data_IF_339637382804
#
_entry.id   IF_339637382804
#
_cell.length_a   1.000
_cell.length_b   1.000
_cell.length_c   1.000
_cell.angle_alpha   90.00
_cell.angle_beta   90.00
_cell.angle_gamma   90.00
#
_symmetry.space_group_name_H-M   'P 1'
#
loop_
_entity.id
_entity.type
_entity.pdbx_description
1 polymer ?
#
# COMPACT_ATOMS: atom_id res chain seq x y z
N UNK A 1 -35.48 -36.28 62.59
CA UNK A 1 -35.89 -35.34 61.32
C UNK A 1 -34.35 -34.68 60.89
N UNK A 2 -34.05 -35.29 59.97
CA UNK A 2 -32.33 -34.95 59.48
C UNK A 2 -31.75 -33.83 59.82
N UNK A 3 -30.41 -34.59 60.10
CA UNK A 3 -28.97 -33.89 60.52
C UNK A 3 -28.25 -33.39 59.57
N UNK A 4 -28.43 -32.12 58.97
CA UNK A 4 -27.11 -31.84 57.79
C UNK A 4 -26.08 -31.86 57.57
N UNK A 5 -25.68 -32.42 56.72
CA UNK A 5 -23.95 -32.59 56.33
C UNK A 5 -23.62 -31.32 55.49
N UNK A 6 -23.01 -30.97 56.27
CA UNK A 6 -22.08 -29.46 55.56
C UNK A 6 -21.25 -29.90 54.77
N UNK A 7 -20.94 -29.84 53.43
CA UNK A 7 -19.75 -30.01 52.52
C UNK A 7 -18.90 -28.81 52.90
N UNK A 8 -17.61 -28.80 53.19
CA UNK A 8 -17.02 -27.76 53.08
C UNK A 8 -15.88 -27.97 51.58
N UNK A 9 -16.87 -26.90 50.53
CA UNK A 9 -16.14 -27.09 49.36
C UNK A 9 -14.87 -25.91 49.80
N UNK A 10 -13.61 -26.61 49.16
CA UNK A 10 -11.97 -25.65 49.64
C UNK A 10 -11.85 -25.66 48.09
N UNK A 11 -12.01 -24.33 48.04
CA UNK A 11 -11.72 -23.27 46.99
C UNK A 11 -10.90 -23.02 46.07
N UNK A 12 -10.31 -24.31 45.53
CA UNK A 12 -8.60 -23.65 45.06
C UNK A 12 -8.73 -22.38 44.16
N UNK A 13 -8.33 -21.72 44.53
CA UNK A 13 -8.57 -19.86 43.57
C UNK A 13 -7.01 -20.08 42.76
N UNK A 14 -6.74 -20.69 41.64
CA UNK A 14 -6.07 -21.08 40.46
C UNK A 14 -6.04 -19.20 40.11
N UNK A 15 -5.15 -18.74 40.58
CA UNK A 15 -4.97 -17.15 39.87
C UNK A 15 -3.93 -17.76 39.38
N UNK A 16 -4.49 -17.73 37.69
CA UNK A 16 -3.74 -17.36 36.77
C UNK A 16 -3.33 -16.23 36.27
N UNK A 17 -2.28 -16.33 36.72
CA UNK A 17 -1.00 -15.04 36.25
C UNK A 17 -1.36 -15.45 34.63
N UNK A 18 -2.41 -14.08 34.07
CA UNK A 18 -2.08 -13.73 33.13
C UNK A 18 -1.23 -12.53 32.61
N UNK A 19 -0.13 -13.33 32.04
CA UNK A 19 1.06 -12.54 31.46
C UNK A 19 0.22 -11.92 30.44
N UNK A 20 0.02 -11.07 30.31
CA UNK A 20 0.00 -9.45 29.42
C UNK A 20 1.20 -9.38 28.56
N UNK A 21 1.02 -10.11 27.48
CA UNK A 21 2.25 -9.80 26.40
C UNK A 21 2.55 -8.65 25.99
N UNK A 22 3.33 -7.84 26.40
CA UNK A 22 3.83 -6.68 26.51
C UNK A 22 2.95 -5.71 24.70
N UNK A 23 2.55 -5.02 24.92
CA UNK A 23 1.85 -4.79 23.42
C UNK A 23 2.87 -3.91 22.37
N UNK A 24 2.62 -5.24 21.05
CA UNK A 24 3.36 -5.20 19.71
C UNK A 24 3.85 -3.55 19.28
N UNK A 25 4.26 -2.90 19.07
CA UNK A 25 4.96 -2.12 17.72
C UNK A 25 4.21 -2.16 16.95
N UNK A 26 3.45 -0.98 16.50
CA UNK A 26 2.58 -0.66 15.03
C UNK A 26 3.12 0.39 14.62
N UNK A 27 3.55 0.39 13.25
CA UNK A 27 3.70 1.91 12.58
C UNK A 27 2.75 2.27 11.26
N UNK A 28 2.14 3.13 11.41
CA UNK A 28 1.08 3.36 10.30
C UNK A 28 1.22 4.72 9.89
N UNK A 29 1.16 4.97 8.56
CA UNK A 29 1.10 6.64 8.41
C UNK A 29 -0.34 6.84 7.93
N UNK A 30 -1.07 7.79 8.97
CA UNK A 30 -1.72 8.46 9.46
C UNK A 30 -2.01 9.57 8.05
N UNK A 31 -3.34 9.87 7.30
CA UNK A 31 -3.43 10.69 6.29
C UNK A 31 -4.62 11.68 6.49
N UNK A 32 -4.44 12.90 5.88
CA UNK A 32 -5.66 13.86 5.96
C UNK A 32 -5.39 14.72 4.96
N UNK A 33 -6.29 14.50 3.53
CA UNK A 33 -6.27 15.22 2.53
C UNK A 33 -7.72 16.09 1.97
N UNK A 34 -7.59 17.07 1.63
CA UNK A 34 -8.53 18.33 1.56
C UNK A 34 -8.35 18.94 0.33
N UNK A 35 -9.27 19.11 -0.78
CA UNK A 35 -9.13 19.66 -2.12
C UNK A 35 -8.03 19.45 -2.96
N UNK A 36 -7.17 18.26 -3.14
CA UNK A 36 -6.04 17.75 -4.01
C UNK A 36 -6.44 16.22 -4.18
N UNK A 37 -4.92 16.00 -4.70
CA UNK A 37 -4.58 14.79 -5.28
C UNK A 37 -3.52 14.90 -4.16
N UNK A 38 -3.45 13.45 -3.45
CA UNK A 38 -2.15 13.46 -2.59
C UNK A 38 -2.25 11.45 -2.93
N UNK A 39 -1.08 11.22 -2.93
CA UNK A 39 -0.58 9.54 -2.70
C UNK A 39 0.64 9.42 -2.08
N UNK A 40 0.56 8.39 -1.12
CA UNK A 40 1.29 8.91 0.27
C UNK A 40 1.92 7.15 -0.41
N UNK A 41 3.23 7.42 0.41
CA UNK A 41 4.23 6.67 -0.05
C UNK A 41 5.41 6.31 1.40
N UNK A 42 5.56 5.20 1.45
CA UNK A 42 6.88 4.73 2.53
C UNK A 42 7.61 3.60 1.51
N UNK A 43 9.15 4.64 1.50
CA UNK A 43 10.05 4.20 0.52
C UNK A 43 9.63 3.90 -0.64
N UNK A 44 8.97 4.60 -1.46
CA UNK A 44 8.37 4.49 -2.69
C UNK A 44 7.30 3.50 -2.85
N UNK A 45 7.16 2.91 -1.56
CA UNK A 45 6.13 1.98 -1.98
C UNK A 45 4.72 2.65 -1.65
N UNK A 46 3.52 2.65 -2.75
CA UNK A 46 2.27 3.54 -2.78
C UNK A 46 1.65 2.66 -1.44
N UNK A 47 1.33 3.24 -0.38
CA UNK A 47 0.41 3.01 0.48
C UNK A 47 -1.14 3.36 0.65
N UNK A 48 -1.39 4.72 -0.20
CA UNK A 48 -2.79 5.00 -0.22
C UNK A 48 -2.77 6.07 -1.45
N UNK A 49 -3.45 6.56 -1.87
CA UNK A 49 -3.95 7.75 -2.55
C UNK A 49 -5.46 7.89 -2.95
N UNK A 50 -5.96 9.27 -2.71
CA UNK A 50 -7.32 9.66 -3.42
C UNK A 50 -7.70 10.04 -4.63
N UNK A 51 -6.84 9.11 -5.55
CA UNK A 51 -6.94 9.43 -7.01
C UNK A 51 -8.47 9.31 -7.74
N UNK A 52 -9.36 8.33 -7.17
CA UNK A 52 -11.02 7.99 -7.64
C UNK A 52 -11.63 9.49 -6.68
N UNK A 53 -11.28 10.11 -5.74
CA UNK A 53 -11.91 11.32 -4.86
C UNK A 53 -11.34 11.85 -5.91
N UNK A 54 -10.06 12.42 -6.22
CA UNK A 54 -9.68 13.81 -7.63
C UNK A 54 -10.69 13.37 -8.53
N UNK A 55 -10.22 12.40 -9.58
CA UNK A 55 -11.02 12.25 -10.66
C UNK A 55 -12.65 12.43 -10.56
N UNK A 56 -13.05 12.26 -9.26
CA UNK A 56 -14.69 13.19 -9.30
C UNK A 56 -15.09 14.65 -8.54
N UNK A 57 -13.63 15.23 -8.72
CA UNK A 57 -13.35 16.70 -8.26
C UNK A 57 -13.41 17.00 -6.82
N UNK A 58 -13.17 16.17 -6.26
CA UNK A 58 -13.64 16.36 -4.98
C UNK A 58 -12.61 16.63 -4.31
N UNK A 59 -10.98 15.51 -4.17
CA UNK A 59 -9.99 15.81 -3.88
C UNK A 59 -10.17 15.29 -2.09
N UNK A 60 -10.95 14.66 -1.44
CA UNK A 60 -10.85 14.36 0.04
C UNK A 60 -10.24 12.94 0.32
N UNK A 61 -9.81 13.09 1.03
CA UNK A 61 -9.79 11.38 1.95
C UNK A 61 -8.93 11.53 3.21
N UNK A 62 -9.29 10.88 4.13
CA UNK A 62 -8.78 10.58 5.30
C UNK A 62 -8.66 9.25 5.91
N UNK A 63 -7.90 9.02 6.27
CA UNK A 63 -7.48 7.29 7.00
C UNK A 63 -6.26 7.14 7.44
N UNK A 64 -5.47 5.94 7.42
CA UNK A 64 -4.10 5.10 7.49
C UNK A 64 -4.00 4.19 6.78
N UNK A 65 -2.81 4.11 6.50
CA UNK A 65 -2.17 2.46 5.86
C UNK A 65 -1.23 1.67 6.73
N UNK A 66 -0.84 0.79 6.85
CA UNK A 66 0.07 -0.04 7.48
C UNK A 66 1.61 0.14 7.21
N UNK A 67 1.95 1.45 7.42
CA UNK A 67 3.71 1.51 6.73
C UNK A 67 4.50 0.76 6.98
N UNK A 68 4.34 0.23 8.55
CA UNK A 68 5.28 -0.82 9.11
C UNK A 68 5.45 -1.82 8.28
N UNK A 69 5.24 -2.20 7.64
CA UNK A 69 5.30 -3.14 6.48
C UNK A 69 6.48 -3.33 5.07
N UNK A 70 7.09 -1.47 4.86
CA UNK A 70 7.58 -1.31 4.18
C UNK A 70 8.64 -0.10 4.83
N UNK A 71 8.93 -0.18 5.93
CA UNK A 71 9.52 -0.10 7.04
C UNK A 71 10.54 -0.89 7.19
N UNK A 72 12.12 -0.46 7.48
CA UNK A 72 13.14 -1.59 8.08
C UNK A 72 13.52 -0.33 9.35
N UNK A 73 14.56 -1.73 10.22
CA UNK A 73 15.42 -0.60 10.84
C UNK A 73 16.49 0.11 10.36
N UNK A 74 16.76 1.26 10.80
CA UNK A 74 17.88 1.95 10.50
C UNK A 74 16.61 3.44 9.54
N UNK A 75 16.73 3.62 8.98
CA UNK A 75 16.64 4.90 7.56
C UNK A 75 15.57 4.56 6.82
N UNK A 76 14.76 4.71 6.60
CA UNK A 76 13.57 5.01 5.78
C UNK A 76 13.15 6.00 4.94
N UNK A 77 12.66 6.58 4.07
CA UNK A 77 11.55 7.97 3.22
C UNK A 77 10.43 7.68 3.41
N UNK A 78 9.76 8.81 3.97
CA UNK A 78 8.46 8.67 3.90
C UNK A 78 7.87 9.87 3.01
N UNK A 79 6.90 10.15 2.01
CA UNK A 79 6.66 11.00 1.06
C UNK A 79 4.97 11.53 1.04
N UNK A 80 5.04 12.11 0.25
CA UNK A 80 4.18 12.50 -0.30
C UNK A 80 3.68 13.21 -1.30
N UNK A 81 2.95 13.03 -2.25
CA UNK A 81 2.62 13.66 -4.23
C UNK A 81 1.61 14.20 -4.04
N UNK A 82 1.81 15.59 -4.42
CA UNK A 82 0.87 16.53 -4.09
C UNK A 82 0.27 17.05 -5.61
N UNK A 83 -0.93 16.96 -5.68
CA UNK A 83 -1.32 17.29 -7.22
C UNK A 83 -2.38 18.41 -7.39
N UNK A 84 -2.68 18.97 -8.05
CA UNK A 84 -3.86 19.92 -8.15
C UNK A 84 -4.94 19.21 -8.97
N UNK A 85 -5.94 19.49 -8.21
CA UNK A 85 -7.47 18.95 -9.32
C UNK A 85 -8.33 18.93 -10.56
N UNK A 86 -7.29 20.28 -11.22
CA UNK A 86 -7.81 20.69 -12.66
C UNK A 86 -7.02 19.71 -13.18
N UNK A 87 -6.11 18.49 -12.93
CA UNK A 87 -5.28 17.81 -14.00
C UNK A 87 -6.56 16.36 -14.47
N UNK A 88 -7.41 16.40 -13.29
CA UNK A 88 -8.48 15.45 -13.40
C UNK A 88 -9.57 15.66 -14.32
N UNK A 89 -9.62 17.01 -14.52
CA UNK A 89 -10.94 17.98 -15.01
C UNK A 89 -10.97 16.82 -16.77
N UNK A 90 -11.88 16.92 -17.10
CA UNK A 90 -12.18 16.12 -18.58
C UNK A 90 -12.09 17.27 -19.62
N UNK A 91 -12.64 18.62 -18.96
CA UNK A 91 -12.29 19.80 -19.75
C UNK A 91 -10.84 20.07 -20.24
N UNK A 92 -11.05 20.54 -21.48
CA UNK A 92 -9.83 21.25 -22.02
C UNK A 92 -9.49 22.33 -21.79
N UNK A 93 -7.93 22.13 -20.96
CA UNK A 93 -7.82 23.94 -19.94
C UNK A 93 -5.94 22.83 -20.41
N UNK A 94 -5.50 24.32 -20.82
CA UNK A 94 -3.92 24.41 -20.61
C UNK A 94 -3.22 23.98 -19.53
N UNK A 95 -2.26 23.47 -19.48
CA UNK A 95 -1.31 22.53 -18.04
C UNK A 95 -0.81 23.92 -17.43
N UNK A 96 -0.85 25.13 -17.36
CA UNK A 96 -1.19 26.05 -16.35
C UNK A 96 -2.43 26.06 -15.69
N UNK A 97 -3.92 25.70 -16.35
CA UNK A 97 -4.71 25.87 -15.60
C UNK A 97 -4.67 24.80 -14.41
N UNK A 98 -4.69 23.57 -15.39
CA UNK A 98 -4.65 22.13 -14.93
C UNK A 98 -4.10 22.27 -13.53
N UNK A 99 -2.72 22.96 -13.32
CA UNK A 99 -2.09 22.81 -12.40
C UNK A 99 -2.38 24.23 -10.97
N UNK A 100 -2.98 24.51 -11.33
CA UNK A 100 -4.14 26.06 -10.23
C UNK A 100 -4.49 25.27 -9.34
N UNK A 101 -4.30 25.21 -8.11
CA UNK A 101 -4.50 24.80 -6.80
C UNK A 101 -5.68 25.41 -6.25
N UNK A 102 -6.61 25.02 -5.70
CA UNK A 102 -7.83 25.61 -4.66
C UNK A 102 -6.74 26.04 -3.45
N UNK A 103 -6.64 27.76 -3.24
CA UNK A 103 -5.96 28.11 -2.07
C UNK A 103 -6.85 27.46 -0.29
N UNK A 104 -7.74 26.45 -0.01
CA UNK A 104 -7.75 25.78 0.53
C UNK A 104 -7.28 24.40 0.32
N UNK A 105 -6.44 23.83 -0.83
CA UNK A 105 -5.77 22.64 -0.70
C UNK A 105 -4.57 22.44 0.44
N UNK A 106 -4.99 21.20 1.18
CA UNK A 106 -4.11 20.81 1.99
C UNK A 106 -3.74 19.56 1.55
N UNK A 107 -2.38 19.07 2.11
CA UNK A 107 -2.34 17.02 2.76
C UNK A 107 -1.11 17.05 3.84
N UNK A 108 -1.66 16.36 4.63
CA UNK A 108 -1.00 15.68 6.04
C UNK A 108 -0.56 14.40 6.28
N UNK A 109 0.46 14.50 6.48
CA UNK A 109 0.94 12.94 6.41
C UNK A 109 1.72 12.82 7.71
N UNK A 110 1.37 11.41 8.71
CA UNK A 110 1.79 12.01 10.14
C UNK A 110 2.23 9.90 9.80
N UNK A 111 3.55 9.71 10.50
CA UNK A 111 4.31 8.15 10.53
C UNK A 111 3.37 8.18 12.12
N UNK A 112 3.25 7.43 12.75
CA UNK A 112 2.73 7.44 13.86
C UNK A 112 2.96 5.64 14.55
N UNK A 113 4.28 6.19 15.77
CA UNK A 113 4.15 4.12 16.48
C UNK A 113 2.98 4.60 17.45
N UNK A 114 2.72 3.27 17.41
CA UNK A 114 1.67 3.07 18.29
C UNK A 114 1.67 1.24 19.59
N UNK A 115 1.82 1.61 20.40
CA UNK A 115 2.76 0.40 21.54
C UNK A 115 0.84 0.65 22.44
N UNK A 116 -0.04 -0.49 22.12
CA UNK A 116 -1.36 -0.49 22.82
C UNK A 116 -1.73 0.83 22.93
N UNK A 117 -2.33 1.08 23.84
CA UNK A 117 -2.48 2.22 24.09
C UNK A 117 -2.19 3.55 23.77
N UNK A 118 -0.62 3.41 23.69
CA UNK A 118 0.64 4.39 23.91
C UNK A 118 0.07 4.94 22.26
N UNK A 119 0.38 6.07 22.08
CA UNK A 119 0.66 6.40 20.63
C UNK A 119 1.69 7.72 20.48
N UNK A 120 2.61 7.95 19.73
CA UNK A 120 3.45 8.90 19.19
C UNK A 120 3.39 9.03 18.13
N UNK A 121 3.69 10.29 17.49
CA UNK A 121 3.88 10.64 15.87
C UNK A 121 5.43 10.84 15.87
N UNK A 122 5.96 9.95 15.27
CA UNK A 122 7.28 9.98 14.94
C UNK A 122 7.87 11.35 14.31
N UNK A 123 7.03 11.32 13.23
CA UNK A 123 7.27 12.42 11.81
C UNK A 123 5.88 12.78 11.29
N UNK A 124 5.85 13.61 10.94
CA UNK A 124 5.25 14.46 9.92
C UNK A 124 5.03 15.46 8.57
N UNK A 125 4.00 15.25 8.07
CA UNK A 125 4.64 16.04 6.22
C UNK A 125 3.29 17.03 6.26
N UNK A 126 3.52 18.10 6.89
CA UNK A 126 2.21 18.75 5.69
C UNK A 126 1.80 20.16 5.08
N UNK A 127 1.61 20.17 4.00
CA UNK A 127 1.36 20.56 2.84
C UNK A 127 0.02 21.95 2.74
N UNK A 128 0.51 22.54 2.34
CA UNK A 128 -0.38 23.79 2.62
C UNK A 128 -0.21 24.51 1.18
N UNK A 129 -1.46 25.74 0.69
CA UNK A 129 -0.72 26.04 -0.56
C UNK A 129 -0.81 27.79 0.03
N UNK A 130 0.56 28.32 -0.59
CA UNK A 130 0.58 29.94 -0.49
C UNK A 130 -0.02 30.84 -0.85
N UNK A 131 0.51 32.25 -0.38
CA UNK A 131 -0.10 33.60 -1.03
C UNK A 131 0.04 33.50 -2.54
N UNK A 132 1.16 32.96 -3.33
CA UNK A 132 1.19 32.51 -4.30
C UNK A 132 0.69 31.49 -4.90
N UNK A 133 -0.24 31.13 -4.42
CA UNK A 133 -0.70 29.66 -4.97
C UNK A 133 -0.13 28.70 -5.59
N UNK A 134 1.09 28.55 -4.53
CA UNK A 134 2.37 27.26 -4.36
C UNK A 134 2.28 26.40 -3.66
N UNK A 135 2.05 25.03 -3.69
CA UNK A 135 2.06 24.24 -2.59
C UNK A 135 3.31 24.03 -1.57
N UNK A 136 3.75 23.97 -0.46
CA UNK A 136 4.78 24.84 0.53
C UNK A 136 4.75 23.51 1.79
N UNK A 137 5.27 23.50 2.03
CA UNK A 137 5.52 22.54 3.95
C UNK A 137 4.83 23.88 4.63
N UNK A 138 3.81 23.53 5.97
CA UNK A 138 3.75 24.02 7.17
C UNK A 138 4.34 23.85 7.81
N UNK A 139 5.27 24.63 8.45
CA UNK A 139 6.16 24.79 9.47
C UNK A 139 5.21 24.05 10.94
N UNK A 140 5.13 22.55 10.94
CA UNK A 140 5.09 22.18 12.63
C UNK A 140 5.02 22.46 13.35
N UNK A 141 4.31 22.73 14.59
CA UNK A 141 5.04 23.27 15.89
C UNK A 141 6.36 22.16 16.47
N UNK A 142 5.85 20.90 16.26
CA UNK A 142 7.10 19.98 16.52
C UNK A 142 8.23 19.84 15.74
N UNK A 143 8.52 20.24 14.63
CA UNK A 143 9.64 20.00 14.20
C UNK A 143 10.85 20.15 14.60
N UNK A 144 10.57 20.57 15.85
CA UNK A 144 12.17 20.29 16.75
C UNK A 144 12.03 19.43 17.40
N UNK A 145 11.06 18.56 17.64
CA UNK A 145 10.98 17.35 17.82
C UNK A 145 11.20 15.71 17.02
N UNK A 146 10.91 16.50 16.07
CA UNK A 146 11.17 15.50 14.65
C UNK A 146 12.60 15.37 14.27
N UNK A 147 13.37 16.45 14.39
CA UNK A 147 14.61 16.70 14.52
C UNK A 147 15.81 15.60 14.95
N UNK A 148 15.24 15.30 16.12
CA UNK A 148 16.26 13.84 16.48
C UNK A 148 15.81 12.94 15.62
N UNK A 149 15.02 12.39 14.87
CA UNK A 149 14.89 10.82 14.04
C UNK A 149 14.67 11.22 12.59
N UNK A 150 14.38 12.36 12.48
CA UNK A 150 13.92 13.11 11.28
C UNK A 150 14.80 14.33 10.46
N UNK A 151 14.82 14.22 8.93
CA UNK A 151 15.56 15.14 7.99
C UNK A 151 14.69 16.51 7.97
N UNK A 152 14.93 17.22 7.44
CA UNK A 152 13.74 18.33 6.87
C UNK A 152 13.23 18.05 5.86
N UNK A 153 11.90 18.38 5.73
CA UNK A 153 11.06 17.96 4.33
C UNK A 153 11.79 18.56 3.41
N UNK A 154 12.58 17.90 1.86
CA UNK A 154 12.68 18.35 0.68
C UNK A 154 11.40 18.17 -0.04
N UNK A 155 11.39 19.47 -0.92
CA UNK A 155 10.43 19.34 -2.03
C UNK A 155 10.80 19.48 -3.35
N UNK A 156 10.30 18.18 -4.38
CA UNK A 156 10.71 18.19 -5.41
C UNK A 156 9.69 18.15 -6.58
N UNK A 157 9.78 18.91 -7.87
CA UNK A 157 8.58 18.93 -8.53
C UNK A 157 8.81 17.80 -9.34
N UNK A 158 8.11 17.11 -10.04
CA UNK A 158 8.30 15.81 -10.62
C UNK A 158 6.99 15.91 -11.57
N UNK A 159 7.36 14.78 -12.41
CA UNK A 159 6.04 14.42 -13.56
C UNK A 159 5.37 12.97 -12.84
N UNK A 160 4.22 13.24 -12.93
CA UNK A 160 3.89 11.59 -12.74
C UNK A 160 3.75 10.63 -13.50
N UNK A 161 4.03 9.85 -12.79
CA UNK A 161 4.11 8.47 -14.42
C UNK A 161 2.70 8.53 -15.35
N UNK A 162 3.18 8.33 -16.75
CA UNK A 162 2.29 8.36 -17.55
C UNK A 162 2.06 6.92 -18.03
N UNK A 163 0.68 7.16 -18.64
CA UNK A 163 0.02 5.34 -18.90
C UNK A 163 -0.05 5.51 -20.72
N UNK A 164 -0.34 4.56 -21.15
CA UNK A 164 -0.24 3.71 -22.32
C UNK A 164 -1.37 3.14 -22.49
N UNK A 165 -2.70 3.87 -23.55
CA UNK A 165 -3.91 3.10 -24.06
C UNK A 165 -3.44 1.69 -24.61
N UNK A 166 -4.46 0.70 -24.62
CA UNK A 166 -4.43 -0.52 -25.52
C UNK A 166 -3.82 -1.43 -24.99
N UNK A 167 -3.53 -1.49 -23.16
CA UNK A 167 -2.81 -2.51 -22.65
C UNK A 167 -3.39 -3.22 -21.76
N UNK A 168 -5.05 -2.64 -22.19
CA UNK A 168 -6.06 -3.12 -21.24
C UNK A 168 -7.49 -2.81 -22.28
N UNK A 169 -8.50 -3.92 -21.62
CA UNK A 169 -9.37 -3.52 -22.28
C UNK A 169 -10.17 -2.51 -22.59
N UNK A 170 -11.01 -1.99 -23.45
CA UNK A 170 -10.75 -0.53 -23.77
C UNK A 170 -12.05 0.28 -22.71
N UNK A 171 -12.95 -0.35 -22.18
CA UNK A 171 -14.03 -0.22 -21.30
C UNK A 171 -13.29 0.21 -19.90
N UNK A 172 -12.09 -0.21 -19.47
CA UNK A 172 -11.69 -0.15 -18.45
C UNK A 172 -10.47 1.04 -18.28
N UNK A 173 -9.99 1.36 -19.63
CA UNK A 173 -9.25 2.74 -20.06
C UNK A 173 -9.89 4.06 -19.49
N UNK A 174 -9.52 4.90 -18.55
CA UNK A 174 -9.66 6.41 -18.66
C UNK A 174 -8.37 7.32 -18.49
N UNK A 175 -7.97 8.01 -19.92
CA UNK A 175 -6.57 8.87 -20.06
C UNK A 175 -7.46 9.54 -18.96
N UNK A 176 -8.23 10.15 -17.73
CA UNK A 176 -8.29 11.64 -16.85
C UNK A 176 -7.68 10.94 -15.55
N UNK A 177 -7.85 9.51 -15.18
CA UNK A 177 -7.36 8.91 -13.90
C UNK A 177 -5.67 9.04 -13.76
N UNK A 178 -4.94 8.69 -15.11
CA UNK A 178 -3.38 9.18 -15.49
C UNK A 178 -3.52 10.63 -16.50
N UNK A 179 -4.00 11.17 -15.98
CA UNK A 179 -3.49 12.72 -16.69
C UNK A 179 -1.85 13.10 -17.17
N UNK A 180 -2.24 13.17 -18.82
CA UNK A 180 -0.12 13.12 -19.63
C UNK A 180 0.24 14.55 -19.09
N UNK A 181 1.32 14.54 -18.76
CA UNK A 181 2.52 15.80 -18.17
C UNK A 181 1.85 15.96 -16.59
N UNK A 182 1.10 15.37 -16.17
CA UNK A 182 0.81 15.93 -14.87
C UNK A 182 1.94 16.08 -14.10
N UNK A 183 1.63 17.33 -13.27
CA UNK A 183 2.95 17.82 -12.85
C UNK A 183 2.75 17.50 -11.27
N UNK A 184 3.63 16.94 -10.40
CA UNK A 184 3.23 16.67 -9.16
C UNK A 184 4.51 16.96 -8.04
N UNK A 185 3.92 17.81 -6.92
CA UNK A 185 5.26 17.99 -6.29
C UNK A 185 5.41 17.12 -4.55
N UNK A 186 6.28 16.25 -5.18
CA UNK A 186 6.93 16.04 -3.96
C UNK A 186 7.45 16.28 -3.16
N UNK A 187 6.85 15.87 -1.48
CA UNK A 187 7.07 16.10 0.24
C UNK A 187 8.02 14.87 0.10
N UNK A 188 9.42 14.79 0.81
CA UNK A 188 9.63 13.85 1.22
C UNK A 188 10.36 14.15 2.60
N UNK A 189 10.84 13.28 3.50
CA UNK A 189 12.06 13.27 4.21
C UNK A 189 12.44 12.07 4.69
N UNK A 190 13.40 11.89 5.32
CA UNK A 190 14.45 10.42 5.25
C UNK A 190 14.24 10.45 7.52
N UNK A 191 13.72 9.62 7.74
CA UNK A 191 13.23 9.42 9.22
C UNK A 191 14.23 7.68 9.80
N UNK A 192 14.80 7.96 11.10
CA UNK A 192 15.34 6.59 11.59
C UNK A 192 14.26 6.22 12.43
N UNK A 193 14.41 4.71 11.92
CA UNK A 193 13.09 3.46 13.14
C UNK A 193 13.77 2.73 13.09
N UNK A 194 13.12 2.17 14.78
CA UNK A 194 14.00 0.87 15.04
C UNK A 194 12.90 0.21 15.82
N UNK A 195 13.24 -1.10 16.48
CA UNK A 195 12.03 -2.08 17.04
C UNK A 195 11.50 -3.05 16.13
N UNK A 196 11.47 -2.79 14.66
CA UNK A 196 10.89 -3.26 13.95
C UNK A 196 11.21 -5.20 13.81
N UNK A 197 10.14 -5.75 13.23
CA UNK A 197 11.01 -7.07 13.05
C UNK A 197 11.65 -7.12 11.90
N UNK A 198 12.52 -8.15 11.65
CA UNK A 198 13.26 -8.05 10.30
C UNK A 198 12.55 -8.77 9.52
N UNK A 199 12.33 -8.09 8.60
CA UNK A 199 11.30 -8.73 7.49
C UNK A 199 12.15 -9.26 6.35
N UNK A 200 11.75 -10.62 5.84
CA UNK A 200 12.47 -11.44 5.12
C UNK A 200 13.12 -10.11 3.81
N UNK A 201 12.34 -9.78 3.47
CA UNK A 201 13.05 -8.61 2.30
C UNK A 201 14.20 -7.75 2.79
N UNK A 202 14.36 -7.29 3.85
CA UNK A 202 15.36 -6.64 4.41
C UNK A 202 16.97 -6.66 3.85
N UNK A 203 16.72 -8.19 3.42
CA UNK A 203 18.23 -8.94 3.14
C UNK A 203 18.14 -9.17 1.54
N UNK A 204 17.07 -8.46 1.12
CA UNK A 204 17.04 -9.67 -0.64
C UNK A 204 18.25 -8.80 -1.02
N UNK A 205 18.23 -9.77 -2.13
CA UNK A 205 19.09 -9.02 -3.37
C UNK A 205 18.56 -7.75 -4.19
N UNK A 206 19.08 -6.36 -4.43
CA UNK A 206 18.61 -5.04 -5.29
C UNK A 206 18.45 -6.20 -6.21
N UNK A 207 17.14 -5.96 -6.83
CA UNK A 207 16.35 -5.86 -8.71
C UNK A 207 17.05 -4.60 -8.98
N UNK A 208 17.72 -4.74 -10.45
CA UNK A 208 18.26 -3.81 -11.16
C UNK A 208 17.66 -4.11 -12.74
N UNK A 209 16.46 -5.21 -12.82
CA UNK A 209 16.15 -5.52 -13.76
C UNK A 209 17.22 -6.21 -15.15
N UNK A 210 17.98 -6.93 -14.92
CA UNK A 210 18.66 -7.45 -15.50
C UNK A 210 17.75 -8.58 -16.78
N UNK A 211 18.57 -9.41 -18.07
CA UNK A 211 17.35 -10.28 -18.67
C UNK A 211 17.09 -11.46 -17.77
N UNK A 212 17.79 -12.14 -16.72
CA UNK A 212 17.91 -13.08 -15.94
C UNK A 212 17.14 -12.80 -14.46
N UNK A 213 17.08 -11.32 -14.33
CA UNK A 213 16.48 -10.85 -12.83
C UNK A 213 14.66 -11.23 -13.48
N UNK A 214 14.67 -10.72 -14.88
CA UNK A 214 13.13 -10.40 -15.48
C UNK A 214 12.62 -11.59 -15.51
N UNK A 215 13.55 -12.65 -16.56
CA UNK A 215 12.71 -13.88 -16.63
C UNK A 215 12.06 -14.77 -15.29
N UNK A 216 13.31 -14.52 -14.67
CA UNK A 216 12.91 -15.21 -13.17
C UNK A 216 11.54 -14.35 -12.23
N UNK A 217 11.88 -13.41 -12.68
CA UNK A 217 10.41 -12.56 -12.01
C UNK A 217 8.99 -13.01 -13.12
N UNK A 218 9.35 -13.01 -14.14
CA UNK A 218 8.12 -13.24 -14.75
C UNK A 218 7.47 -14.96 -14.41
N UNK A 219 9.05 -15.63 -14.48
CA UNK A 219 8.62 -17.30 -13.78
C UNK A 219 7.77 -16.77 -12.85
N UNK A 220 7.65 -16.50 -11.66
CA UNK A 220 7.30 -16.35 -10.32
C UNK A 220 5.43 -15.87 -10.65
N UNK A 221 5.68 -14.94 -11.14
CA UNK A 221 4.41 -14.30 -11.70
C UNK A 221 3.65 -15.80 -12.42
N UNK A 222 3.96 -16.56 -13.49
CA UNK A 222 3.17 -17.95 -14.60
C UNK A 222 3.29 -18.41 -12.96
N UNK A 223 3.48 -18.96 -11.95
CA UNK A 223 4.01 -20.20 -11.24
C UNK A 223 2.36 -19.39 -10.61
N UNK A 224 2.09 -18.10 -10.10
CA UNK A 224 1.09 -17.90 -9.20
C UNK A 224 -0.62 -17.50 -10.16
N UNK A 225 0.30 -17.21 -11.47
CA UNK A 225 -1.20 -17.36 -12.73
C UNK A 225 -1.93 -18.87 -12.18
N UNK A 226 -0.56 -20.02 -12.99
CA UNK A 226 -0.81 -21.02 -12.64
C UNK A 226 -1.82 -21.89 -11.74
N UNK A 227 -1.47 -21.23 -10.46
CA UNK A 227 -2.16 -21.49 -9.08
C UNK A 227 -3.78 -20.92 -9.49
N UNK A 228 -3.87 -20.02 -9.62
CA UNK A 228 -5.45 -19.23 -9.86
C UNK A 228 -5.64 -19.94 -10.83
N UNK A 229 -5.28 -20.23 -12.28
CA UNK A 229 -5.98 -20.96 -12.97
C UNK A 229 -6.67 -22.23 -12.65
N UNK A 230 -5.77 -22.60 -11.95
CA UNK A 230 -5.96 -24.48 -11.38
C UNK A 230 -6.93 -24.43 -10.07
N UNK A 231 -7.50 -22.94 -9.50
CA UNK A 231 -7.93 -23.06 -8.24
C UNK A 231 -7.12 -23.60 -7.16
N UNK A 232 -5.66 -23.51 -6.92
CA UNK A 232 -5.19 -24.37 -6.04
C UNK A 232 -4.74 -23.44 -4.91
N UNK A 233 -5.87 -23.44 -3.95
CA UNK A 233 -5.79 -22.45 -2.68
C UNK A 233 -4.35 -22.80 -1.94
N UNK A 234 -3.93 -24.33 -1.65
CA UNK A 234 -3.19 -24.75 -1.24
C UNK A 234 -1.94 -24.17 -1.39
N UNK A 235 -0.97 -24.36 -2.85
CA UNK A 235 -0.40 -23.80 -3.49
C UNK A 235 -0.19 -22.20 -3.55
N UNK A 236 -1.36 -21.37 -3.84
CA UNK A 236 -1.61 -20.21 -3.43
C UNK A 236 -1.17 -19.41 -1.88
N UNK A 237 -1.75 -20.27 -0.92
CA UNK A 237 -0.98 -19.64 0.43
C UNK A 237 -0.04 -20.12 0.57
N UNK A 238 0.65 -21.01 0.48
CA UNK A 238 2.28 -21.65 0.64
C UNK A 238 3.34 -20.51 -0.21
N UNK A 239 2.36 -20.00 -1.35
CA UNK A 239 3.40 -19.04 -2.49
C UNK A 239 3.64 -17.28 -1.67
N UNK A 240 2.45 -17.32 -0.67
CA UNK A 240 2.19 -16.11 0.08
C UNK A 240 2.91 -16.09 1.46
N UNK A 241 3.05 -17.34 2.21
CA UNK A 241 3.67 -17.67 3.43
C UNK A 241 4.24 -16.42 4.00
N UNK A 242 5.30 -15.78 3.16
CA UNK A 242 6.23 -14.86 4.13
C UNK A 242 5.48 -13.63 3.98
N UNK A 243 4.24 -13.16 2.68
CA UNK A 243 3.80 -12.09 2.90
C UNK A 243 2.51 -12.28 4.05
N UNK A 244 1.99 -13.66 4.05
CA UNK A 244 0.69 -13.59 5.22
C UNK A 244 1.41 -13.72 6.77
N UNK A 245 2.86 -14.07 7.24
CA UNK A 245 3.38 -13.81 8.16
C UNK A 245 3.76 -12.20 8.70
N UNK A 246 4.03 -11.63 7.34
CA UNK A 246 3.98 -10.06 7.54
C UNK A 246 2.75 -9.22 7.74
N UNK A 247 2.01 -9.58 7.07
CA UNK A 247 0.68 -9.28 7.64
C UNK A 247 -0.46 -9.33 8.93
N UNK A 248 0.31 -10.70 9.32
CA UNK A 248 -0.55 -11.59 10.55
C UNK A 248 0.11 -10.83 11.47
N UNK A 249 2.00 -10.18 11.54
CA UNK A 249 2.62 -9.60 12.57
C UNK A 249 2.03 -8.34 12.46
N UNK A 250 1.95 -6.95 11.40
CA UNK A 250 1.15 -6.03 11.05
C UNK A 250 -0.20 -5.64 11.53
N UNK A 251 -1.17 -6.95 12.02
CA UNK A 251 -2.68 -6.93 11.99
C UNK A 251 -2.83 -7.24 13.69
N UNK A 252 -2.31 -8.46 13.72
CA UNK A 252 -2.42 -8.87 15.18
C UNK A 252 -3.37 -10.13 14.72
N UNK A 253 -3.70 -10.04 13.54
CA UNK A 253 -4.54 -11.18 13.04
C UNK A 253 -3.96 -12.69 12.61
N UNK A 254 -4.54 -13.95 12.36
CA UNK A 254 -4.08 -14.78 11.93
C UNK A 254 -3.76 -15.16 10.15
N UNK A 255 -2.73 -15.50 9.64
CA UNK A 255 -2.66 -15.98 8.58
C UNK A 255 -3.69 -16.39 7.44
N UNK A 256 -4.22 -17.69 8.24
CA UNK A 256 -5.43 -17.91 7.88
C UNK A 256 -6.48 -17.01 7.45
N UNK A 257 -7.03 -15.97 8.31
CA UNK A 257 -8.11 -14.73 8.34
C UNK A 257 -7.66 -13.74 7.51
N UNK A 258 -6.13 -13.45 6.98
CA UNK A 258 -5.60 -12.64 6.36
C UNK A 258 -5.59 -13.20 4.84
N UNK A 259 -5.34 -14.33 4.89
CA UNK A 259 -5.28 -15.49 3.17
C UNK A 259 -6.44 -15.65 2.59
N UNK A 260 -8.10 -15.81 3.59
CA UNK A 260 -9.60 -15.97 3.46
C UNK A 260 -9.84 -14.44 3.10
N UNK A 261 -9.44 -13.53 3.75
CA UNK A 261 -10.45 -12.41 3.93
C UNK A 261 -9.77 -11.71 2.51
N UNK A 262 -9.20 -12.02 1.72
CA UNK A 262 -8.78 -11.52 0.34
C UNK A 262 -9.73 -12.02 -0.53
N UNK A 263 -10.50 -10.35 -1.33
CA UNK A 263 -11.45 -10.49 -2.43
C UNK A 263 -11.42 -11.67 -3.08
N UNK A 264 -10.36 -12.38 -3.80
CA UNK A 264 -9.77 -13.31 -4.70
C UNK A 264 -10.66 -14.83 -4.34
N UNK A 265 -10.22 -14.87 -3.13
CA UNK A 265 -10.61 -16.14 -2.09
C UNK A 265 -11.75 -16.14 -2.49
N UNK A 266 -12.97 -15.47 -2.48
CA UNK A 266 -14.57 -15.29 -2.95
C UNK A 266 -14.45 -15.56 -4.34
N UNK A 267 -13.79 -14.55 -4.90
CA UNK A 267 -14.02 -14.73 -6.39
C UNK A 267 -13.43 -16.28 -7.25
N UNK A 268 -12.48 -16.38 -6.98
CA UNK A 268 -11.91 -17.75 -7.48
C UNK A 268 -12.79 -19.20 -7.54
N UNK A 269 -14.05 -19.21 -6.66
CA UNK A 269 -14.76 -20.01 -6.35
C UNK A 269 -15.97 -20.07 -7.22
N UNK A 270 -16.48 -18.84 -7.86
CA UNK A 270 -17.57 -18.78 -8.52
C UNK A 270 -16.96 -19.32 -9.86
N UNK A 271 -18.19 -19.52 -10.67
CA UNK A 271 -18.05 -20.62 -12.00
C UNK A 271 -17.96 -19.78 -13.23
N UNK A 272 -17.87 -18.52 -13.34
CA UNK A 272 -17.73 -17.83 -14.24
C UNK A 272 -16.07 -17.33 -13.73
N UNK A 273 -15.02 -17.02 -12.88
CA UNK A 273 -14.53 -16.99 -12.60
C UNK A 273 -12.92 -17.36 -13.48
N UNK A 274 -12.22 -16.70 -14.70
CA UNK A 274 -11.25 -16.79 -15.49
C UNK A 274 -9.72 -15.86 -15.94
N UNK A 275 -8.64 -16.59 -15.23
CA UNK A 275 -7.68 -16.25 -15.41
C UNK A 275 -7.78 -15.27 -17.08
N UNK A 276 -6.78 -14.11 -17.22
CA UNK A 276 -6.55 -13.34 -18.31
C UNK A 276 -5.34 -13.63 -18.28
N UNK A 277 -4.89 -14.51 -20.18
CA UNK A 277 -3.73 -14.77 -20.88
C UNK A 277 -2.49 -13.45 -20.18
N UNK A 278 -1.75 -13.43 -19.70
CA UNK A 278 -0.39 -12.55 -19.92
C UNK A 278 -0.12 -12.65 -20.79
N UNK A 279 0.38 -11.56 -21.57
CA UNK A 279 1.04 -10.72 -22.26
C UNK A 279 1.83 -9.66 -21.63
N UNK A 280 3.31 -9.75 -21.67
CA UNK A 280 4.50 -9.33 -20.88
C UNK A 280 4.60 -8.11 -21.91
N UNK A 281 3.84 -7.65 -23.07
CA UNK A 281 4.56 -6.41 -23.27
C UNK A 281 3.60 -5.61 -23.04
N UNK A 282 2.08 -5.60 -22.28
CA UNK A 282 1.25 -5.02 -21.49
C UNK A 282 1.93 -4.65 -19.87
N UNK A 283 3.40 -5.01 -19.41
CA UNK A 283 3.64 -4.49 -18.32
C UNK A 283 5.18 -3.92 -18.23
N UNK A 284 4.66 -3.17 -17.02
CA UNK A 284 6.38 -2.11 -16.72
C UNK A 284 6.77 -2.54 -15.46
N UNK A 285 8.02 -2.53 -15.20
CA UNK A 285 8.50 -2.61 -13.77
C UNK A 285 8.47 -1.67 -12.78
N UNK A 286 7.90 -1.79 -12.11
CA UNK A 286 8.37 -0.41 -10.29
C UNK A 286 9.00 -1.10 -9.25
N UNK A 287 9.88 -0.70 -9.04
CA UNK A 287 11.20 -0.84 -8.12
C UNK A 287 10.79 0.16 -7.06
N UNK A 288 10.98 -0.27 -5.79
CA UNK A 288 10.73 -0.08 -4.36
C UNK A 288 11.79 -0.23 -3.43
N UNK A 289 11.58 0.37 -2.15
CA UNK A 289 12.72 0.26 -0.95
C UNK A 289 14.16 -0.31 -1.72
N UNK A 290 14.58 0.47 -2.58
CA UNK A 290 16.07 0.59 -2.64
C UNK A 290 16.61 -0.44 -3.33
N UNK A 291 15.44 -1.35 -4.18
CA UNK A 291 15.92 -2.35 -5.29
C UNK A 291 15.28 -3.75 -4.57
N UNK A 292 14.95 -3.42 -3.00
CA UNK A 292 14.52 -4.56 -2.50
C UNK A 292 13.38 -5.16 -2.74
N UNK A 293 12.19 -4.47 -3.05
CA UNK A 293 10.78 -4.61 -3.31
C UNK A 293 10.80 -3.93 -4.97
N UNK A 294 10.20 -5.42 -5.70
CA UNK A 294 9.57 -5.45 -7.10
C UNK A 294 8.18 -5.79 -7.39
N UNK A 295 7.35 -4.81 -8.11
CA UNK A 295 5.76 -5.71 -9.01
C UNK A 295 6.09 -5.06 -10.76
N UNK A 296 5.39 -6.22 -11.06
CA UNK A 296 4.70 -5.47 -12.40
C UNK A 296 3.79 -4.99 -12.45
N UNK A 297 3.48 -3.36 -13.13
CA UNK A 297 2.70 -2.94 -12.97
C UNK A 297 1.95 -2.66 -14.93
N UNK A 298 0.63 -2.71 -15.04
CA UNK A 298 0.16 -2.98 -16.29
C UNK A 298 -0.22 -1.43 -17.04
N UNK A 299 0.66 -1.01 -18.41
CA UNK A 299 0.88 0.19 -18.61
C UNK A 299 -0.38 1.17 -18.56
N UNK A 300 -1.44 0.66 -18.76
CA UNK A 300 -2.56 1.43 -19.21
C UNK A 300 -3.19 1.92 -17.63
N UNK A 301 -3.36 1.34 -16.44
CA UNK A 301 -3.66 1.43 -15.33
C UNK A 301 -2.66 0.51 -14.16
N UNK A 302 -1.79 1.74 -13.80
CA UNK A 302 -0.69 1.01 -12.76
C UNK A 302 -0.93 0.32 -11.35
N UNK A 303 -1.94 0.41 -10.93
CA UNK A 303 -2.75 -0.89 -9.74
C UNK A 303 -2.57 -2.20 -10.47
N UNK A 304 -2.96 -2.19 -11.98
CA UNK A 304 -3.22 -4.15 -11.82
C UNK A 304 -1.94 -4.63 -12.54
N UNK A 305 -1.89 -5.94 -12.12
CA UNK A 305 -0.94 -6.47 -12.44
C UNK A 305 -0.92 -7.96 -13.34
N UNK A 306 0.40 -8.47 -13.90
CA UNK A 306 -0.08 -9.76 -14.31
C UNK A 306 -0.72 -10.40 -13.79
N UNK A 307 -1.59 -10.68 -12.43
CA UNK A 307 -2.43 -11.31 -12.55
C UNK A 307 -3.69 -11.09 -12.35
N UNK A 308 -4.55 -10.78 -13.32
CA UNK A 308 -6.02 -10.47 -13.60
C UNK A 308 -6.84 -11.39 -14.27
N UNK A 309 -8.09 -11.14 -13.77
CA UNK A 309 -9.07 -11.91 -13.96
C UNK A 309 -9.95 -11.20 -13.78
N UNK A 310 -11.20 -12.22 -15.01
CA UNK A 310 -12.71 -11.34 -15.04
C UNK A 310 -13.53 -12.75 -14.14
N UNK A 311 -14.62 -12.13 -13.40
CA UNK A 311 -15.50 -12.99 -12.64
C UNK A 311 -17.35 -12.39 -12.59
N UNK A 312 -18.40 -13.02 -12.62
CA UNK A 312 -19.78 -12.35 -12.87
C UNK A 312 -19.97 -12.05 -11.13
N UNK A 313 -19.97 -10.86 -10.90
CA UNK A 313 -20.55 -10.52 -9.81
C UNK A 313 -22.47 -10.96 -9.27
N UNK A 314 -22.56 -11.63 -8.87
CA UNK A 314 -23.89 -12.06 -8.21
C UNK A 314 -24.64 -10.98 -7.90
N UNK A 315 -24.27 -10.05 -7.48
CA UNK A 315 -25.69 -9.09 -7.01
C UNK A 315 -25.97 -8.69 -8.33
N UNK A 316 -25.13 -7.69 -9.50
CA UNK A 316 -25.73 -7.36 -10.54
C UNK A 316 -25.60 -7.80 -11.77
N UNK A 317 -24.94 -9.18 -11.72
CA UNK A 317 -24.67 -10.02 -13.37
C UNK A 317 -23.79 -9.47 -13.96
N UNK A 318 -22.88 -8.70 -13.58
CA UNK A 318 -21.85 -7.85 -14.84
C UNK A 318 -20.39 -8.22 -14.37
N UNK A 319 -19.50 -8.70 -15.67
CA UNK A 319 -18.49 -9.20 -15.84
C UNK A 319 -17.54 -8.18 -15.30
N UNK A 320 -16.86 -8.28 -13.93
CA UNK A 320 -15.75 -7.46 -13.20
C UNK A 320 -14.71 -7.88 -13.60
N UNK A 321 -13.82 -6.84 -13.76
CA UNK A 321 -12.01 -7.11 -14.15
C UNK A 321 -11.47 -6.56 -12.67
N UNK A 322 -10.84 -8.14 -12.20
CA UNK A 322 -10.12 -7.60 -11.25
C UNK A 322 -8.51 -8.24 -11.06
N UNK A 323 -7.81 -7.37 -10.15
CA UNK A 323 -6.17 -8.09 -10.26
C UNK A 323 -5.81 -8.33 -8.68
N UNK A 324 -5.05 -8.90 -8.38
CA UNK A 324 -3.58 -9.31 -7.26
C UNK A 324 -2.37 -8.38 -7.64
N UNK A 325 -1.96 -7.49 -6.75
CA UNK A 325 -0.42 -6.89 -7.04
C UNK A 325 0.28 -7.24 -6.13
N UNK A 326 0.86 -8.48 -6.33
CA UNK A 326 1.73 -8.90 -5.54
C UNK A 326 2.90 -8.11 -5.38
N UNK A 327 3.92 -7.90 -4.42
CA UNK A 327 5.05 -7.77 -4.25
C UNK A 327 5.95 -8.63 -4.39
N UNK A 328 7.39 -8.35 -4.41
CA UNK A 328 8.42 -9.72 -4.76
C UNK A 328 9.77 -8.93 -3.90
N UNK A 329 10.63 -10.14 -3.59
CA UNK A 329 11.76 -9.60 -3.13
C UNK A 329 12.40 -10.81 -3.85
N UNK A 330 14.13 -10.68 -4.41
CA UNK A 330 14.99 -11.66 -4.40
C UNK A 330 15.91 -11.72 -3.38
N UNK A 331 14.91 -13.29 -3.15
CA UNK A 331 15.60 -13.77 -2.00
C UNK A 331 16.20 -15.08 -1.87
N UNK A 332 17.49 -15.49 -1.37
CA UNK A 332 18.26 -16.48 -1.92
C UNK A 332 17.83 -16.38 -3.38
N UNK A 333 18.19 -16.26 -4.24
CA UNK A 333 17.91 -16.28 -5.76
C UNK A 333 16.84 -16.69 -6.54
N UNK A 334 15.82 -16.44 -5.50
CA UNK A 334 14.27 -16.79 -5.92
C UNK A 334 13.40 -15.39 -5.41
N UNK A 335 12.03 -15.16 -6.31
CA UNK A 335 11.16 -14.01 -5.95
C UNK A 335 9.96 -14.60 -5.31
N UNK A 336 9.92 -14.47 -4.33
CA UNK A 336 9.21 -14.61 -3.31
C UNK A 336 8.22 -13.36 -2.89
N UNK A 337 6.74 -13.49 -2.44
CA UNK A 337 6.04 -12.67 -2.25
C UNK A 337 6.64 -12.29 -0.90
N UNK A 338 6.32 -11.19 -0.72
CA UNK A 338 6.66 -10.62 0.64
C UNK A 338 5.48 -9.16 0.86
N UNK A 339 4.43 -8.83 0.26
CA UNK A 339 3.58 -8.02 0.50
C UNK A 339 2.12 -8.63 -0.25
#
# INVERSE_FOLDING_TARGET
MKLKLLLLLSGVLVMSSANADEPRLYIRSGFDIQYAFCAIKTNDVLGMDNRNSALAGRGFGTGSTGSMLFLANGENEISLEFGALGWFSPDEMSDKARNYFNPEATCKLELTAMHGKDSQILTAIEVAIDKNGQPVTTKSKDEIKYATISTPVIRHVIQADNVEAGHIEKQYFDPTEYPPNMTLYRFSRHVKISGLPDWEWVKATPYTDTPEQRQQLQQAYMAIWQAYNAKDLNTLREQQKVALKAWAWSTGESEENIFTDQSVYRNIKTTSFRMIPINWNDYRIQIMNQGRMVKLVNKSILEYSPISYHYVDDEDGETVLSTIAPIFSLINGRFVQVI
#
